data_IF_936882437387
#
_entry.id   IF_936882437387
#
_cell.length_a   1.000
_cell.length_b   1.000
_cell.length_c   1.000
_cell.angle_alpha   90.00
_cell.angle_beta   90.00
_cell.angle_gamma   90.00
#
_symmetry.space_group_name_H-M   'P 1'
#
loop_
_entity.id
_entity.type
_entity.pdbx_description
1 polymer ?
#
# COMPACT_ATOMS: atom_id res chain seq x y z
N UNK A 1 7.10 -9.10 -0.32
CA UNK A 1 5.92 -8.49 -0.58
C UNK A 1 5.93 -7.54 -0.01
N UNK A 2 6.16 -7.17 1.34
CA UNK A 2 6.49 -5.67 2.23
C UNK A 2 7.44 -4.62 1.56
N UNK A 3 8.34 -5.06 1.37
CA UNK A 3 10.04 -4.45 0.80
C UNK A 3 9.17 -3.60 -1.09
N UNK A 4 8.42 -4.63 -1.76
CA UNK A 4 7.82 -4.04 -3.02
C UNK A 4 6.96 -3.67 -2.86
N UNK A 5 5.87 -3.42 -1.85
CA UNK A 5 5.35 -2.57 -1.36
C UNK A 5 5.17 -1.33 -0.97
N UNK A 6 6.43 -0.99 0.20
CA UNK A 6 7.40 -0.25 0.54
C UNK A 6 7.58 0.81 -0.61
N UNK A 7 8.48 0.03 -1.80
CA UNK A 7 9.02 1.06 -2.54
C UNK A 7 8.40 1.70 -3.69
N UNK A 8 6.50 0.57 -3.63
CA UNK A 8 5.17 1.49 -4.57
C UNK A 8 5.20 2.69 -3.86
N UNK A 9 4.66 2.53 -2.19
CA UNK A 9 4.14 3.54 -1.58
C UNK A 9 4.98 4.71 -1.59
N UNK A 10 6.41 4.33 -1.49
CA UNK A 10 7.10 5.73 -1.82
C UNK A 10 7.10 6.84 -2.92
N UNK A 11 6.53 6.26 -3.66
CA UNK A 11 6.59 6.62 -5.09
C UNK A 11 5.34 8.00 -4.55
N UNK A 12 4.69 7.59 -3.65
CA UNK A 12 3.57 8.68 -3.74
C UNK A 12 3.46 9.33 -2.50
N UNK A 13 4.31 9.23 -1.64
CA UNK A 13 4.88 10.12 -0.53
C UNK A 13 5.66 11.35 -1.04
N UNK A 14 4.70 12.85 -0.81
CA UNK A 14 5.22 13.91 -0.74
C UNK A 14 6.90 13.74 0.16
N UNK A 15 7.66 14.37 -0.59
CA UNK A 15 9.11 14.64 -0.19
C UNK A 15 9.72 13.49 0.83
N UNK A 16 9.29 12.10 -0.10
CA UNK A 16 10.06 10.79 0.48
C UNK A 16 12.04 11.10 0.23
N UNK A 17 12.92 11.70 1.09
CA UNK A 17 13.79 11.16 0.67
C UNK A 17 14.88 9.81 1.62
N UNK A 18 13.64 9.36 2.02
CA UNK A 18 14.43 7.98 2.85
C UNK A 18 12.56 6.76 2.85
N UNK A 19 13.51 5.80 3.53
CA UNK A 19 12.72 5.26 3.83
C UNK A 19 10.90 4.80 4.94
N UNK A 20 10.57 4.27 3.97
CA UNK A 20 9.03 4.68 4.27
C UNK A 20 8.84 3.89 5.94
N UNK A 21 8.65 4.63 6.80
CA UNK A 21 8.41 3.92 8.04
C UNK A 21 7.05 2.99 8.61
N UNK A 22 7.38 2.01 8.73
CA UNK A 22 6.51 0.55 9.07
C UNK A 22 5.57 0.42 9.72
N UNK A 23 5.65 1.64 11.00
CA UNK A 23 4.54 1.81 12.05
C UNK A 23 3.62 2.55 11.62
N UNK A 24 3.71 3.65 10.32
CA UNK A 24 2.94 4.49 9.91
C UNK A 24 2.07 3.92 8.88
N UNK A 25 0.71 4.93 8.94
CA UNK A 25 -0.30 4.63 8.12
C UNK A 25 0.08 5.75 7.10
N UNK A 26 -0.86 5.34 5.85
CA UNK A 26 -0.40 6.10 4.16
C UNK A 26 -0.80 7.37 4.72
N UNK A 27 -1.72 7.57 5.53
CA UNK A 27 -2.27 8.97 6.30
C UNK A 27 -1.43 9.26 6.58
N UNK A 28 -0.30 9.23 7.90
CA UNK A 28 0.68 9.74 8.14
C UNK A 28 1.99 9.93 8.00
N UNK A 29 2.19 9.17 6.50
CA UNK A 29 2.72 9.77 5.43
C UNK A 29 3.22 10.67 4.96
N UNK A 30 1.28 11.73 4.88
CA UNK A 30 1.21 12.47 4.15
C UNK A 30 0.55 11.99 2.79
N UNK A 31 -0.18 10.82 2.61
CA UNK A 31 -0.39 10.18 0.89
C UNK A 31 -2.13 11.30 0.96
N UNK A 32 -2.04 12.50 -0.04
CA UNK A 32 -3.55 12.78 0.11
C UNK A 32 -4.15 11.51 -0.47
N UNK A 33 -5.32 12.17 -0.56
CA UNK A 33 -6.79 10.92 -1.15
C UNK A 33 -6.34 10.93 -2.63
N UNK A 34 -6.27 11.99 -3.59
CA UNK A 34 -5.93 11.26 -4.90
C UNK A 34 -4.36 10.85 -5.24
N UNK A 35 -3.56 11.24 -4.39
CA UNK A 35 -2.54 9.34 -4.27
C UNK A 35 -2.84 8.59 -3.87
N UNK A 36 -3.97 8.45 -2.79
CA UNK A 36 -4.27 7.39 -2.13
C UNK A 36 -5.66 6.40 -3.57
N UNK A 37 -6.23 7.10 -4.21
CA UNK A 37 -6.74 6.34 -5.54
C UNK A 37 -5.63 6.17 -6.53
N UNK A 38 -4.79 6.79 -6.82
CA UNK A 38 -3.69 6.06 -7.86
C UNK A 38 -2.69 5.07 -7.20
N UNK A 39 -2.28 4.91 -5.53
CA UNK A 39 -2.30 3.91 -5.36
C UNK A 39 -2.83 2.51 -5.27
N UNK A 40 -4.25 2.74 -4.83
CA UNK A 40 -4.90 1.55 -5.23
C UNK A 40 -5.32 1.17 -6.54
N UNK A 41 -5.03 1.87 -7.51
CA UNK A 41 -5.28 1.77 -9.05
C UNK A 41 -3.87 0.72 -9.33
N UNK A 42 -2.57 1.34 -8.79
CA UNK A 42 -1.28 0.56 -8.90
C UNK A 42 -2.01 -0.91 -8.52
N UNK A 43 -1.99 -0.93 -7.17
CA UNK A 43 -2.34 -1.87 -6.17
C UNK A 43 -3.18 -2.85 -7.37
N UNK A 44 -4.11 -2.61 -8.14
CA UNK A 44 -5.07 -2.99 -8.72
C UNK A 44 -4.48 -3.91 -9.69
N UNK A 45 -3.92 -3.33 -10.79
CA UNK A 45 -3.32 -3.78 -11.32
C UNK A 45 -1.90 -4.27 -11.38
N UNK A 46 -1.19 -4.54 -10.29
CA UNK A 46 0.60 -5.27 -9.92
C UNK A 46 -0.44 -6.37 -9.20
N UNK A 47 -1.14 -6.48 -8.35
CA UNK A 47 -1.51 -7.53 -7.68
C UNK A 47 -2.90 -8.17 -7.78
N UNK A 48 -3.91 -7.28 -8.91
CA UNK A 48 -4.97 -7.99 -9.11
C UNK A 48 -6.05 -7.67 -8.49
N UNK A 49 -5.95 -6.96 -7.17
CA UNK A 49 -6.97 -6.75 -6.31
C UNK A 49 -7.33 -4.94 -6.02
N UNK A 50 -8.56 -4.76 -5.62
CA UNK A 50 -9.09 -3.75 -5.47
C UNK A 50 -9.31 -3.44 -3.52
N UNK A 51 -8.73 -2.72 -3.12
CA UNK A 51 -8.70 -2.27 -2.03
C UNK A 51 -9.54 -1.14 -1.85
N UNK A 52 -10.53 -1.17 -0.79
CA UNK A 52 -11.10 0.30 -0.54
C UNK A 52 -10.02 1.42 -0.15
N UNK A 53 -10.75 2.25 -0.17
CA UNK A 53 -9.30 3.63 0.43
C UNK A 53 -9.56 3.63 1.43
N UNK A 54 -10.35 3.38 2.47
CA UNK A 54 -10.76 3.83 4.20
C UNK A 54 -9.65 2.38 4.70
N UNK A 55 -9.67 1.26 4.06
CA UNK A 55 -8.46 0.32 4.43
C UNK A 55 -6.49 1.19 4.18
N UNK A 56 -6.45 1.36 2.87
CA UNK A 56 -5.47 1.66 2.77
C UNK A 56 -5.03 2.76 3.75
N UNK A 57 -5.72 3.76 3.46
CA UNK A 57 -5.06 5.18 4.51
C UNK A 57 -5.11 4.74 5.68
N UNK A 58 -6.01 3.80 6.04
CA UNK A 58 -5.72 3.58 7.60
C UNK A 58 -4.86 2.39 8.07
N UNK A 59 -4.30 1.73 6.82
CA UNK A 59 -3.31 0.67 7.18
C UNK A 59 -1.73 0.82 7.05
N UNK A 60 -0.74 0.26 7.87
CA UNK A 60 0.35 0.21 7.29
C UNK A 60 1.01 -0.41 6.12
N UNK A 61 2.00 -0.26 5.71
CA UNK A 61 2.28 -1.15 4.56
C UNK A 61 2.38 -2.29 4.92
N UNK A 62 3.58 -2.91 5.94
CA UNK A 62 3.27 -4.90 6.70
C UNK A 62 1.99 -5.34 6.28
N UNK A 63 1.12 -4.43 7.23
CA UNK A 63 -0.37 -4.54 7.09
C UNK A 63 -1.03 -5.13 6.05
N UNK A 64 -0.73 -4.02 5.03
CA UNK A 64 -1.35 -4.22 3.38
C UNK A 64 -0.68 -5.79 2.93
N UNK A 65 0.86 -5.79 3.02
CA UNK A 65 1.47 -6.61 2.38
C UNK A 65 1.37 -7.81 2.67
N UNK A 66 0.81 -7.91 4.09
CA UNK A 66 0.19 -9.12 4.65
C UNK A 66 -0.61 -9.56 4.06
N UNK A 67 -1.79 -8.83 3.95
CA UNK A 67 -3.36 -8.78 3.69
C UNK A 67 -3.26 -8.90 2.03
N UNK A 68 -2.25 -8.94 1.78
CA UNK A 68 -2.16 -9.36 0.07
C UNK A 68 -1.16 -10.56 -0.43
N UNK A 69 -0.62 -10.95 0.54
CA UNK A 69 0.29 -11.96 0.57
C UNK A 69 -0.77 -13.16 1.12
N UNK A 70 -1.82 -12.93 2.20
CA UNK A 70 -2.47 -13.95 2.41
C UNK A 70 -3.68 -14.46 1.16
N UNK A 71 -3.88 -13.35 0.65
CA UNK A 71 -5.14 -13.51 -0.48
C UNK A 71 -4.55 -14.27 -1.58
N UNK A 72 -3.63 -13.95 -1.79
CA UNK A 72 -2.72 -14.94 -3.05
C UNK A 72 -2.51 -16.12 -2.37
N UNK A 73 -2.50 -17.05 -1.32
CA UNK A 73 -2.63 -18.55 -0.56
C UNK A 73 -3.44 -18.99 -1.02
N UNK A 74 -4.95 -17.80 -0.88
CA UNK A 74 -5.93 -18.53 -0.79
C UNK A 74 -6.68 -18.77 -2.31
N UNK A 75 -6.09 -17.85 -3.54
CA UNK A 75 -6.24 -17.82 -4.76
C UNK A 75 -6.01 -19.43 -4.96
N UNK A 76 -4.53 -20.10 -4.74
CA UNK A 76 -3.72 -20.92 -5.42
C UNK A 76 -4.01 -21.97 -5.36
N UNK A 77 -5.67 -22.36 -4.68
CA UNK A 77 -5.86 -23.73 -3.53
C UNK A 77 -6.62 -24.38 -4.95
#
# INVERSE_FOLDING_TARGET
>A
MTEQLSRLVAGFVPDAAGPIAPDRTLLEHGIDSINLMNLRFEITERFGRTLPLQLLSESTVPALAAHLSADRAHDRA
#
